data_IF_932402482333
#
_entry.id   IF_932402482333
#
_cell.length_a   1.000
_cell.length_b   1.000
_cell.length_c   1.000
_cell.angle_alpha   90.00
_cell.angle_beta   90.00
_cell.angle_gamma   90.00
#
_symmetry.space_group_name_H-M   'P 1'
#
loop_
_entity.id
_entity.type
_entity.pdbx_description
1 polymer ?
#
# COMPACT_ATOMS: atom_id res chain seq x y z
N UNK A 1 22.68 56.19 11.79
CA UNK A 1 21.24 55.96 12.14
C UNK A 1 20.61 54.49 11.03
N UNK A 2 20.86 54.78 10.04
CA UNK A 2 20.37 53.62 8.91
C UNK A 2 21.28 52.83 8.57
N UNK A 3 22.09 52.23 9.45
CA UNK A 3 23.17 51.07 9.01
C UNK A 3 22.81 50.28 10.08
N UNK A 4 22.41 50.56 11.72
CA UNK A 4 21.63 49.64 12.51
C UNK A 4 20.39 49.20 12.04
N UNK A 5 19.26 49.71 11.66
CA UNK A 5 18.42 49.19 11.48
C UNK A 5 18.17 48.45 10.16
N UNK A 6 18.98 48.23 8.98
CA UNK A 6 19.10 47.23 8.25
C UNK A 6 19.66 46.10 8.50
N UNK A 7 20.57 45.89 9.83
CA UNK A 7 21.48 44.56 10.43
C UNK A 7 20.34 43.92 11.27
N UNK A 8 19.15 44.94 12.13
CA UNK A 8 18.00 44.07 12.55
C UNK A 8 17.06 44.33 11.53
N UNK A 9 16.87 44.08 10.65
CA UNK A 9 15.81 43.60 9.84
C UNK A 9 16.42 42.71 8.79
N UNK A 10 17.85 42.75 9.04
CA UNK A 10 18.40 41.19 8.14
C UNK A 10 18.58 39.60 9.30
N UNK A 11 18.52 39.94 10.55
CA UNK A 11 18.57 39.18 11.83
C UNK A 11 17.30 39.03 11.92
N UNK A 12 16.32 39.22 12.48
CA UNK A 12 14.59 38.88 11.98
C UNK A 12 14.36 38.33 10.75
N UNK A 13 14.91 39.05 9.50
CA UNK A 13 14.30 37.54 8.37
C UNK A 13 15.11 36.78 8.37
N UNK A 14 16.34 36.17 9.16
CA UNK A 14 17.46 35.03 9.04
C UNK A 14 16.52 34.55 10.34
N UNK A 15 16.24 35.15 11.61
CA UNK A 15 15.50 34.50 12.74
C UNK A 15 14.10 33.36 11.92
N UNK A 16 13.03 34.50 11.35
CA UNK A 16 12.33 33.85 10.41
C UNK A 16 12.37 32.88 9.56
N UNK A 17 13.29 32.97 8.64
CA UNK A 17 13.78 31.75 7.63
C UNK A 17 14.46 30.36 8.41
N UNK A 18 15.47 30.84 9.24
CA UNK A 18 15.14 29.49 10.66
C UNK A 18 14.15 28.62 11.07
N UNK A 19 13.08 29.80 11.43
CA UNK A 19 12.05 29.06 12.29
C UNK A 19 11.37 28.23 11.27
N UNK A 20 11.05 28.68 10.38
CA UNK A 20 10.33 28.20 9.04
C UNK A 20 10.98 26.73 8.64
N UNK A 21 12.43 27.12 7.94
CA UNK A 21 13.48 25.59 7.83
C UNK A 21 12.81 24.48 9.12
N UNK A 22 12.87 25.08 10.38
CA UNK A 22 13.09 23.89 11.49
C UNK A 22 11.42 23.34 11.57
N UNK A 23 10.70 24.09 11.15
CA UNK A 23 9.02 23.83 11.17
C UNK A 23 9.19 22.47 10.25
N UNK A 24 9.34 23.19 8.72
CA UNK A 24 9.25 22.09 7.65
C UNK A 24 10.02 21.04 7.75
N UNK A 25 10.93 20.75 8.17
CA UNK A 25 11.59 19.88 8.93
C UNK A 25 11.04 18.54 9.69
N UNK A 26 11.12 19.61 10.72
CA UNK A 26 9.64 18.81 12.00
C UNK A 26 8.36 18.37 10.88
N UNK A 27 7.55 18.87 10.29
CA UNK A 27 7.02 18.37 9.13
C UNK A 27 7.26 17.21 8.50
N UNK A 28 7.96 16.70 7.77
CA UNK A 28 8.73 16.39 7.22
C UNK A 28 8.96 14.60 7.59
N UNK A 29 9.87 14.96 9.02
CA UNK A 29 10.37 14.10 9.93
C UNK A 29 8.97 13.30 10.16
N UNK A 30 7.81 13.84 10.68
CA UNK A 30 6.36 13.23 11.09
C UNK A 30 6.02 12.61 9.98
N UNK A 31 5.84 13.08 8.67
CA UNK A 31 5.02 12.46 7.84
C UNK A 31 5.84 11.41 6.91
N UNK A 32 7.25 11.10 7.78
CA UNK A 32 8.12 10.04 6.79
C UNK A 32 8.06 9.10 8.36
N UNK A 33 7.67 9.14 9.55
CA UNK A 33 7.30 8.16 10.45
C UNK A 33 6.08 7.62 10.33
N UNK A 34 5.09 8.59 9.58
CA UNK A 34 3.84 8.11 9.10
C UNK A 34 3.96 7.21 7.98
N UNK A 35 4.61 7.21 7.24
CA UNK A 35 4.62 6.33 5.83
C UNK A 35 5.34 5.22 6.38
N UNK A 36 6.43 5.17 7.44
CA UNK A 36 6.52 4.00 7.74
C UNK A 36 5.63 2.97 8.76
N UNK A 37 4.75 3.76 9.27
CA UNK A 37 3.52 3.00 9.78
C UNK A 37 2.44 2.36 8.95
N UNK A 38 2.19 3.72 7.97
CA UNK A 38 1.57 3.08 6.67
C UNK A 38 1.72 1.79 6.25
N UNK A 39 3.30 1.73 5.88
CA UNK A 39 4.31 0.90 4.84
C UNK A 39 3.88 -0.34 5.85
N UNK A 40 3.95 -0.88 7.44
CA UNK A 40 4.05 -1.86 8.43
C UNK A 40 2.21 -2.33 8.22
N UNK A 41 1.17 -1.21 8.37
CA UNK A 41 0.14 -1.83 8.51
C UNK A 41 -0.42 -2.38 6.84
N UNK A 42 -0.08 -1.95 5.58
CA UNK A 42 -0.11 -2.48 4.12
C UNK A 42 0.76 -3.88 3.92
N UNK A 43 1.72 -3.67 4.67
CA UNK A 43 2.27 -5.10 4.55
C UNK A 43 2.01 -6.29 5.49
N UNK A 44 1.24 -5.75 6.36
CA UNK A 44 0.28 -6.86 7.31
C UNK A 44 -0.79 -7.25 6.74
N UNK A 45 -1.40 -6.20 5.72
CA UNK A 45 -2.48 -6.80 4.82
C UNK A 45 -2.42 -7.74 3.95
N UNK A 46 -0.74 -7.45 3.13
CA UNK A 46 -1.04 -8.40 2.00
C UNK A 46 0.30 -9.40 2.76
N UNK A 47 0.40 -9.43 3.77
CA UNK A 47 0.78 -10.86 4.53
C UNK A 47 0.01 -11.87 4.68
N UNK A 48 -1.47 -11.42 4.85
CA UNK A 48 -2.85 -12.24 5.47
C UNK A 48 -3.44 -12.19 4.50
N UNK A 49 -3.39 -10.75 3.42
CA UNK A 49 -4.44 -11.13 1.86
C UNK A 49 -3.74 -11.81 0.79
N UNK A 50 -2.68 -11.87 0.59
CA UNK A 50 -1.41 -12.05 -0.57
C UNK A 50 -1.04 -13.28 -0.62
N UNK A 51 -0.64 -13.80 0.72
CA UNK A 51 -0.43 -15.24 0.66
C UNK A 51 -1.45 -15.90 1.29
N UNK A 52 -2.37 -15.97 1.26
CA UNK A 52 -4.08 -17.12 1.27
C UNK A 52 -5.01 -16.85 0.58
N UNK A 53 -5.03 -15.99 -0.61
CA UNK A 53 -5.98 -15.46 -1.48
C UNK A 53 -5.87 -17.00 -2.26
N UNK A 54 -4.81 -17.62 -2.80
CA UNK A 54 -5.01 -18.79 -3.41
C UNK A 54 -5.41 -20.49 -2.78
N UNK A 55 -5.23 -20.35 -1.75
CA UNK A 55 -5.44 -20.71 -0.70
C UNK A 55 -6.83 -21.00 -0.58
N UNK A 56 -7.14 -19.69 -0.46
CA UNK A 56 -8.92 -19.85 -0.35
C UNK A 56 -9.73 -20.06 -1.55
N UNK A 57 -8.55 -20.04 -2.55
CA UNK A 57 -9.18 -20.62 -4.24
C UNK A 57 -9.52 -21.60 -4.01
N UNK A 58 -8.65 -22.60 -3.25
CA UNK A 58 -8.95 -23.89 -3.26
C UNK A 58 -9.92 -24.50 -2.76
N UNK A 59 -9.98 -23.66 -1.33
CA UNK A 59 -11.61 -24.17 -0.58
C UNK A 59 -12.93 -23.32 -1.11
N UNK A 60 -12.82 -22.87 -2.07
CA UNK A 60 -14.23 -22.59 -3.03
C UNK A 60 -14.20 -23.35 -4.35
N UNK A 61 -13.16 -24.64 -4.07
CA UNK A 61 -12.96 -25.59 -5.06
C UNK A 61 -12.36 -25.56 -6.55
N UNK A 62 -11.11 -24.39 -6.13
CA UNK A 62 -10.72 -23.67 -7.70
C UNK A 62 -10.03 -25.07 -8.55
N UNK A 63 -9.82 -25.52 -9.22
CA UNK A 63 -8.60 -26.20 -9.50
C UNK A 63 -7.34 -25.59 -10.15
N UNK A 64 -6.14 -26.71 -10.46
CA UNK A 64 -5.09 -25.72 -10.94
C UNK A 64 -4.84 -24.84 -11.94
N UNK A 65 -5.64 -25.04 -13.15
CA UNK A 65 -5.76 -24.40 -14.13
C UNK A 65 -6.38 -22.48 -13.68
N UNK A 66 -7.31 -23.00 -12.71
CA UNK A 66 -8.26 -21.84 -12.39
C UNK A 66 -7.00 -20.99 -11.32
N UNK A 67 -6.29 -21.68 -10.33
CA UNK A 67 -5.45 -21.10 -9.60
C UNK A 67 -4.27 -19.94 -10.34
N UNK A 68 -3.63 -20.69 -11.49
CA UNK A 68 -2.87 -20.35 -12.58
C UNK A 68 -3.85 -18.92 -13.23
N UNK A 69 -4.70 -19.42 -13.68
CA UNK A 69 -5.39 -17.67 -13.75
C UNK A 69 -5.75 -16.89 -13.22
N UNK A 70 -6.02 -17.10 -11.70
CA UNK A 70 -6.27 -16.12 -10.61
C UNK A 70 -4.99 -15.48 -10.51
N UNK A 71 -3.69 -15.81 -10.17
CA UNK A 71 -2.22 -15.37 -9.92
C UNK A 71 -1.85 -14.99 -11.53
N UNK A 72 -1.67 -15.23 -13.05
CA UNK A 72 -1.61 -14.52 -13.89
C UNK A 72 -2.41 -13.21 -14.08
N UNK A 73 -4.10 -13.67 -14.28
CA UNK A 73 -4.50 -12.12 -14.23
C UNK A 73 -4.21 -11.14 -13.64
N UNK A 74 -4.21 -11.32 -12.24
CA UNK A 74 -3.81 -10.08 -11.29
C UNK A 74 -2.01 -9.53 -11.33
N UNK A 75 -1.24 -10.38 -11.78
CA UNK A 75 0.12 -10.16 -12.30
C UNK A 75 0.35 -9.49 -13.53
N UNK A 76 -0.95 -9.95 -14.61
CA UNK A 76 -0.87 -9.02 -15.69
C UNK A 76 -1.74 -7.47 -15.48
N UNK A 77 -2.55 -7.62 -14.94
CA UNK A 77 -3.14 -6.38 -15.26
C UNK A 77 -3.34 -5.32 -13.38
N UNK A 78 -2.49 -6.12 -12.76
CA UNK A 78 -2.07 -5.10 -12.18
C UNK A 78 -1.11 -3.94 -12.60
N UNK A 79 0.21 -4.13 -12.94
CA UNK A 79 0.94 -3.40 -13.25
C UNK A 79 0.96 -2.77 -14.66
N UNK A 80 -0.18 -3.78 -15.60
CA UNK A 80 -0.92 -3.15 -16.40
C UNK A 80 -1.55 -1.67 -16.15
N UNK A 81 -2.59 -1.85 -15.27
CA UNK A 81 -3.72 -0.26 -15.12
C UNK A 81 -2.59 0.56 -13.93
N UNK A 82 -1.28 0.13 -14.00
CA UNK A 82 -0.17 0.94 -12.69
C UNK A 82 -0.04 1.95 -13.86
N UNK A 83 0.19 1.92 -15.27
CA UNK A 83 0.59 2.91 -16.18
C UNK A 83 -0.87 3.94 -16.34
N UNK A 84 -1.92 3.89 -15.81
CA UNK A 84 -2.86 4.77 -16.32
C UNK A 84 -2.94 6.01 -15.02
N UNK A 85 -2.17 5.67 -13.39
CA UNK A 85 -2.10 6.24 -12.88
C UNK A 85 -1.02 7.06 -13.10
N UNK A 86 -0.07 7.14 -14.16
CA UNK A 86 0.97 8.28 -14.74
C UNK A 86 0.26 9.33 -15.21
N UNK A 87 -0.77 8.34 -16.03
CA UNK A 87 -1.41 9.64 -17.43
C UNK A 87 -2.25 10.49 -16.51
N UNK A 88 -2.93 9.98 -15.17
CA UNK A 88 -3.67 10.82 -14.55
C UNK A 88 -2.94 11.95 -13.78
N UNK A 89 -1.68 11.42 -13.35
CA UNK A 89 -0.38 12.38 -12.87
C UNK A 89 -0.17 13.26 -13.89
N UNK A 90 -0.10 12.88 -14.71
CA UNK A 90 0.49 13.92 -15.84
C UNK A 90 -0.40 14.62 -16.27
N UNK A 91 -2.16 14.53 -16.10
CA UNK A 91 -2.98 15.14 -16.51
C UNK A 91 -3.72 16.03 -15.35
N UNK A 92 -2.86 16.46 -13.79
CA UNK A 92 -3.02 17.29 -12.82
C UNK A 92 -3.16 16.67 -11.63
N UNK A 93 -4.10 15.10 -11.68
CA UNK A 93 -4.62 14.80 -10.88
C UNK A 93 -3.51 14.64 -9.68
N UNK A 94 -4.43 14.82 -8.16
CA UNK A 94 -3.32 15.01 -7.10
C UNK A 94 -3.00 13.87 -6.71
N UNK A 95 -1.48 13.74 -6.24
CA UNK A 95 -1.13 12.18 -5.82
C UNK A 95 -1.34 11.97 -4.48
N UNK A 96 -1.82 12.75 -3.76
CA UNK A 96 -2.74 12.31 -2.11
C UNK A 96 -4.15 11.40 -2.74
N UNK A 97 -5.17 12.10 -3.20
CA UNK A 97 -6.43 11.68 -3.68
C UNK A 97 -6.60 10.50 -4.38
N UNK A 98 -5.24 9.83 -4.97
CA UNK A 98 -5.26 8.98 -6.62
C UNK A 98 -4.64 7.91 -5.08
N UNK A 99 -3.96 8.04 -4.05
CA UNK A 99 -2.94 6.90 -3.30
C UNK A 99 -4.06 6.73 -2.42
N UNK A 100 -5.20 7.88 -1.33
CA UNK A 100 -6.17 7.11 -0.98
C UNK A 100 -7.55 6.86 -1.47
N UNK A 101 -8.16 6.77 -2.58
CA UNK A 101 -8.46 6.57 -3.62
C UNK A 101 -8.47 4.79 -3.63
N UNK A 102 -7.22 4.26 -4.03
CA UNK A 102 -7.01 3.40 -4.77
C UNK A 102 -6.40 2.38 -3.36
N UNK A 103 -5.98 2.85 -2.06
CA UNK A 103 -5.77 2.09 -1.07
C UNK A 103 -7.07 1.77 -0.54
N UNK A 104 -7.98 2.70 -0.29
CA UNK A 104 -9.46 2.50 0.02
C UNK A 104 -10.49 1.46 -0.82
N UNK A 105 -9.96 1.35 -1.84
CA UNK A 105 -10.70 0.59 -3.12
C UNK A 105 -10.09 -0.65 -2.89
N UNK A 106 -8.65 -1.29 -2.62
CA UNK A 106 -8.16 -1.94 -2.36
C UNK A 106 -8.43 -2.78 -0.85
N UNK A 107 -8.84 -1.87 -0.02
CA UNK A 107 -9.16 -2.76 1.39
C UNK A 107 -10.87 -2.90 1.06
N UNK A 108 -11.27 -2.22 0.23
CA UNK A 108 -12.80 -2.41 0.37
C UNK A 108 -13.36 -3.72 -0.30
N UNK A 109 -12.26 -4.10 -1.68
CA UNK A 109 -12.17 -5.25 -2.41
C UNK A 109 -12.49 -6.68 -1.66
N UNK A 110 -11.97 -6.83 -0.48
CA UNK A 110 -11.88 -7.55 0.40
C UNK A 110 -13.15 -8.07 1.27
N UNK A 111 -13.89 -7.05 1.17
CA UNK A 111 -15.34 -7.42 1.76
C UNK A 111 -16.42 -8.50 0.64
N UNK A 112 -16.26 -8.26 -0.81
CA UNK A 112 -17.26 -9.11 -1.64
C UNK A 112 -16.39 -10.43 -1.27
N UNK A 113 -14.98 -10.33 -1.60
CA UNK A 113 -13.81 -11.62 -2.01
C UNK A 113 -14.59 -12.32 -0.16
N UNK A 114 -14.49 -11.66 0.72
CA UNK A 114 -14.72 -12.66 1.73
C UNK A 114 -16.16 -13.50 1.78
N UNK A 115 -17.21 -12.59 1.12
CA UNK A 115 -18.97 -12.44 1.24
C UNK A 115 -18.73 -13.60 -0.04
N UNK A 116 -17.93 -13.99 -1.11
CA UNK A 116 -18.14 -15.03 -1.90
C UNK A 116 -18.81 -16.47 -1.42
N UNK A 117 -18.79 -17.03 -0.57
CA UNK A 117 -19.45 -18.39 0.02
C UNK A 117 -20.57 -17.75 0.20
N UNK A 118 -21.42 -16.92 1.41
CA UNK A 118 -22.30 -16.44 1.40
C UNK A 118 -23.15 -16.36 0.30
N UNK A 119 -23.02 -15.33 -0.51
CA UNK A 119 -24.05 -14.95 -1.59
C UNK A 119 -23.75 -15.33 -3.06
N UNK A 120 -23.24 -16.69 -3.41
CA UNK A 120 -23.12 -17.07 -4.57
C UNK A 120 -22.87 -18.18 -4.55
N UNK A 121 -23.96 -19.29 -5.78
CA UNK A 121 -24.01 -20.74 -5.96
C UNK A 121 -22.26 -21.00 -5.97
N UNK A 122 -21.91 -22.41 -5.69
CA UNK A 122 -20.47 -23.15 -5.71
C UNK A 122 -20.16 -22.70 -7.31
N UNK A 123 -20.76 -23.03 -8.44
CA UNK A 123 -20.52 -22.99 -9.72
C UNK A 123 -19.72 -21.50 -10.21
N UNK A 124 -20.34 -20.66 -9.79
CA UNK A 124 -19.77 -19.38 -10.02
C UNK A 124 -18.55 -18.97 -9.27
N UNK A 125 -18.38 -19.31 -7.59
CA UNK A 125 -17.61 -18.84 -6.53
C UNK A 125 -16.08 -18.27 -7.46
N UNK A 126 -15.26 -19.44 -7.51
CA UNK A 126 -13.72 -19.47 -8.22
C UNK A 126 -13.99 -18.44 -9.87
N UNK A 127 -14.93 -18.35 -10.42
CA UNK A 127 -14.80 -17.10 -11.33
C UNK A 127 -15.24 -15.72 -11.20
N UNK A 128 -15.60 -15.48 -10.02
CA UNK A 128 -16.21 -14.38 -9.31
C UNK A 128 -14.82 -14.06 -8.54
N UNK A 129 -14.19 -15.13 -7.52
CA UNK A 129 -13.01 -14.38 -7.25
C UNK A 129 -11.79 -14.05 -7.93
N UNK A 130 -12.07 -15.16 -9.08
CA UNK A 130 -10.53 -14.41 -10.45
C UNK A 130 -11.07 -12.69 -10.62
N UNK A 131 -12.13 -12.39 -10.73
CA UNK A 131 -12.14 -10.93 -11.15
C UNK A 131 -12.13 -9.93 -10.20
N UNK A 132 -12.78 -10.60 -9.06
CA UNK A 132 -12.18 -9.65 -7.81
C UNK A 132 -11.07 -9.45 -7.67
N UNK A 133 -10.19 -10.90 -7.26
CA UNK A 133 -8.79 -11.30 -7.05
C UNK A 133 -8.05 -9.92 -8.13
N UNK A 134 -8.42 -10.08 -9.85
CA UNK A 134 -7.87 -9.12 -10.39
C UNK A 134 -7.72 -7.53 -10.65
N UNK A 135 -9.14 -7.12 -9.78
CA UNK A 135 -9.27 -5.70 -9.89
C UNK A 135 -8.90 -5.45 -8.15
N UNK A 136 -8.71 -6.56 -7.06
CA UNK A 136 -7.63 -6.33 -5.60
C UNK A 136 -5.95 -6.17 -6.40
N UNK A 137 -5.57 -6.48 -6.95
CA UNK A 137 -4.19 -6.57 -7.65
C UNK A 137 -4.34 -5.42 -8.46
N UNK A 138 -5.28 -4.57 -9.06
CA UNK A 138 -5.36 -3.22 -9.76
C UNK A 138 -5.12 -2.60 -9.18
N UNK A 139 -5.81 -2.29 -7.67
CA UNK A 139 -5.92 -1.23 -7.03
C UNK A 139 -4.71 -0.96 -5.76
N UNK A 140 -3.92 -2.01 -5.39
CA UNK A 140 -2.65 -2.87 -4.87
C UNK A 140 -1.34 -2.01 -5.44
N UNK A 141 -1.54 -2.08 -7.09
CA UNK A 141 -0.73 -1.74 -7.45
C UNK A 141 -1.11 0.04 -8.11
N UNK A 142 -2.03 0.45 -8.06
CA UNK A 142 -2.27 1.47 -9.31
C UNK A 142 -1.81 2.62 -8.27
N UNK A 143 -1.54 3.08 -7.39
CA UNK A 143 -0.89 4.04 -6.35
C UNK A 143 0.44 4.19 -6.51
N UNK A 144 0.93 3.49 -6.65
CA UNK A 144 2.50 2.91 -6.79
C UNK A 144 3.16 4.36 -7.73
N UNK A 145 2.81 5.09 -8.67
CA UNK A 145 3.91 5.80 -9.02
C UNK A 145 3.60 7.21 -8.69
N UNK A 146 1.99 7.52 -8.33
CA UNK A 146 1.85 8.12 -7.63
C UNK A 146 2.17 8.43 -6.25
N UNK A 147 2.55 7.44 -5.32
CA UNK A 147 3.18 7.52 -4.32
C UNK A 147 4.61 7.57 -4.17
N UNK A 148 5.53 6.67 -5.17
CA UNK A 148 7.02 6.73 -5.23
C UNK A 148 6.93 8.12 -5.90
N UNK A 149 6.45 9.06 -6.16
CA UNK A 149 6.94 10.68 -7.40
C UNK A 149 6.21 11.25 -5.67
N UNK A 150 5.17 10.99 -4.98
CA UNK A 150 5.13 11.95 -3.34
C UNK A 150 6.46 11.76 -2.77
N UNK A 151 6.92 10.36 -2.32
CA UNK A 151 8.05 10.11 -1.26
C UNK A 151 9.58 10.48 -2.44
N UNK A 152 9.36 10.83 -3.05
CA UNK A 152 10.76 11.01 -3.73
C UNK A 152 10.88 12.78 -3.43
N UNK A 153 10.04 13.98 -3.44
CA UNK A 153 9.88 14.89 -3.11
C UNK A 153 9.86 15.00 -1.92
N UNK A 154 9.34 13.98 -0.71
CA UNK A 154 9.61 14.50 0.49
C UNK A 154 10.50 14.03 1.28
N UNK A 155 11.07 12.83 0.45
CA UNK A 155 12.76 11.97 1.61
C UNK A 155 13.96 12.65 0.33
N UNK A 156 14.65 13.40 1.57
CA UNK A 156 15.85 14.36 0.82
C UNK A 156 16.55 13.20 0.44
N UNK A 157 17.43 13.63 -1.28
CA UNK A 157 18.21 12.36 -2.08
C UNK A 157 19.40 11.77 -1.04
N UNK A 158 19.92 12.58 0.13
CA UNK A 158 20.44 12.50 0.69
C UNK A 158 20.57 11.05 1.68
N UNK A 159 19.58 11.04 2.15
CA UNK A 159 18.77 10.00 3.21
C UNK A 159 17.98 8.59 2.54
N UNK A 160 17.27 9.25 1.18
CA UNK A 160 16.70 8.29 0.46
C UNK A 160 16.91 6.71 0.81
N UNK A 161 18.01 6.03 0.18
CA UNK A 161 18.70 4.93 0.37
C UNK A 161 18.53 4.62 2.18
N UNK A 162 19.26 5.27 2.82
CA UNK A 162 18.55 4.84 4.13
C UNK A 162 17.38 4.77 4.76
N UNK A 163 16.23 5.71 4.59
CA UNK A 163 15.12 5.82 4.54
C UNK A 163 14.19 4.54 3.69
N UNK A 164 14.42 4.32 3.05
CA UNK A 164 13.88 3.28 2.21
C UNK A 164 14.26 1.64 2.16
N UNK A 165 15.18 1.79 2.89
CA UNK A 165 15.82 0.58 3.37
C UNK A 165 15.32 0.21 4.93
N UNK A 166 15.31 1.05 6.03
CA UNK A 166 14.46 0.80 7.14
C UNK A 166 12.96 0.58 6.61
N UNK A 167 12.42 1.37 5.88
CA UNK A 167 11.00 1.18 5.74
C UNK A 167 11.19 -0.49 5.08
N UNK A 168 11.42 -0.90 4.09
CA UNK A 168 11.62 -1.82 3.38
C UNK A 168 11.23 -3.00 4.30
N UNK A 169 12.86 -3.02 5.01
CA UNK A 169 13.22 -4.05 6.56
C UNK A 169 12.03 -4.61 7.23
N UNK A 170 11.53 -2.78 7.82
CA UNK A 170 9.96 -2.79 8.50
C UNK A 170 9.00 -3.46 7.91
N UNK A 171 8.58 -3.43 6.85
CA UNK A 171 7.72 -4.19 6.06
C UNK A 171 7.83 -5.36 5.59
N UNK A 172 9.22 -5.85 5.34
CA UNK A 172 9.56 -7.19 5.49
C UNK A 172 9.27 -7.90 6.61
N UNK A 173 9.67 -7.92 7.86
CA UNK A 173 9.86 -8.16 9.09
C UNK A 173 8.11 -8.45 9.46
N UNK A 174 7.04 -7.53 9.28
CA UNK A 174 5.95 -7.48 9.94
C UNK A 174 5.16 -8.48 8.43
N UNK A 175 5.55 -8.96 7.27
CA UNK A 175 4.91 -9.22 6.44
C UNK A 175 5.51 -11.03 6.58
N UNK A 176 6.42 -10.83 7.31
CA UNK A 176 7.24 -12.54 7.96
C UNK A 176 5.72 -12.69 8.59
N UNK A 177 6.04 -12.46 10.00
CA UNK A 177 5.23 -11.99 11.31
C UNK A 177 3.58 -12.32 11.05
N UNK A 178 3.00 -11.54 9.93
CA UNK A 178 1.44 -11.77 9.68
C UNK A 178 1.23 -12.83 9.02
N UNK A 179 2.03 -13.28 8.25
CA UNK A 179 1.81 -14.55 7.24
C UNK A 179 2.01 -15.53 8.35
N UNK A 180 2.73 -15.69 8.89
CA UNK A 180 3.14 -17.29 10.08
C UNK A 180 1.85 -17.01 11.01
N UNK A 181 1.43 -15.64 11.67
CA UNK A 181 0.04 -15.89 12.29
C UNK A 181 -1.21 -15.88 11.92
N UNK A 182 -1.10 -15.09 10.75
CA UNK A 182 -2.22 -15.87 9.65
C UNK A 182 -2.50 -17.74 9.47
N UNK A 183 -1.29 -18.39 9.15
CA UNK A 183 -1.28 -19.76 8.71
C UNK A 183 -1.41 -20.83 10.79
N UNK A 184 -1.02 -19.69 11.68
CA UNK A 184 -1.11 -20.49 12.68
C UNK A 184 -2.62 -20.42 13.03
N UNK A 185 -3.56 -19.67 13.39
CA UNK A 185 -4.77 -19.46 13.44
C UNK A 185 -5.67 -19.94 12.31
N UNK A 186 -5.35 -20.21 11.31
CA UNK A 186 -6.07 -21.32 9.80
C UNK A 186 -5.90 -22.56 10.77
N UNK A 187 -4.39 -22.69 11.30
CA UNK A 187 -4.37 -23.96 11.40
C UNK A 187 -5.30 -24.58 12.22
N UNK A 188 -5.04 -23.50 13.72
CA UNK A 188 -5.80 -23.86 14.55
C UNK A 188 -7.56 -24.40 14.64
N UNK A 189 -7.87 -23.39 13.61
CA UNK A 189 -9.70 -23.37 13.10
C UNK A 189 -9.77 -24.58 12.19
N UNK A 190 -8.62 -25.34 11.45
CA UNK A 190 -9.14 -26.01 10.50
C UNK A 190 -8.87 -27.58 11.10
N UNK A 191 -8.26 -27.66 12.20
CA UNK A 191 -7.85 -28.64 13.24
C UNK A 191 -9.14 -29.00 13.53
N UNK A 192 -10.23 -28.67 13.85
CA UNK A 192 -11.26 -29.62 14.43
C UNK A 192 -12.64 -29.63 13.46
N UNK A 193 -11.95 -29.77 12.57
CA UNK A 193 -12.78 -30.06 11.13
C UNK A 193 -12.28 -31.08 10.27
N UNK A 194 -10.97 -31.57 10.95
CA UNK A 194 -10.83 -32.87 10.20
C UNK A 194 -11.09 -34.50 10.76
N UNK A 195 -12.29 -34.55 11.30
CA UNK A 195 -12.82 -36.20 11.58
C UNK A 195 -14.41 -35.42 11.00
#
# INVERSE_FOLDING_TARGET
>A
MTATAETKEREEKEETKQTQAEDEATKIKKSLNYSIKDGAFASAMGGISDSYLPAYAVTLGASNRQIGLLTSLANLFGPLFQLSSLKMLRKGASRKKLVLIAVLLHALILIPILAIPFFFPEKYRVAILIVLFSLYAIFANFPGPAWASWMGDLVPSKVRGEYFGRRNRIAGVVTIITTLLAGLVLNYFTKDKVF
#
